data_IF_560608858594
#
_entry.id   IF_560608858594
#
_cell.length_a   1.000
_cell.length_b   1.000
_cell.length_c   1.000
_cell.angle_alpha   90.00
_cell.angle_beta   90.00
_cell.angle_gamma   90.00
#
_symmetry.space_group_name_H-M   'P 1'
#
loop_
_entity.id
_entity.type
_entity.pdbx_description
1 polymer ?
#
# COMPACT_ATOMS: atom_id res chain seq x y z
N UNK A 1 -0.97 -15.47 -16.73
CA UNK A 1 0.06 -14.93 -17.27
C UNK A 1 1.29 -15.32 -16.46
N UNK A 2 2.38 -14.59 -17.12
CA UNK A 2 3.96 -15.63 -17.45
C UNK A 2 4.33 -15.57 -16.01
N UNK A 3 3.89 -14.51 -14.85
CA UNK A 3 3.98 -14.37 -14.17
C UNK A 3 4.09 -15.48 -13.11
N UNK A 4 2.55 -16.45 -12.89
CA UNK A 4 1.85 -17.43 -12.23
C UNK A 4 2.86 -18.54 -12.81
N UNK A 5 3.58 -18.67 -14.19
CA UNK A 5 3.52 -19.46 -14.32
C UNK A 5 5.21 -20.05 -13.76
N UNK A 6 5.91 -18.34 -13.32
CA UNK A 6 7.08 -18.80 -12.30
C UNK A 6 7.18 -18.27 -10.56
N UNK A 7 5.41 -17.71 -10.33
CA UNK A 7 5.51 -18.42 -8.99
C UNK A 7 4.23 -18.52 -9.04
N UNK A 8 3.58 -19.48 -8.06
CA UNK A 8 2.30 -19.47 -7.60
C UNK A 8 1.73 -19.31 -6.37
N UNK A 9 0.34 -19.10 -6.20
CA UNK A 9 -0.08 -18.17 -4.81
C UNK A 9 0.21 -19.43 -3.54
N UNK A 10 -0.02 -20.71 -3.98
CA UNK A 10 0.69 -21.46 -3.01
C UNK A 10 2.32 -21.39 -2.16
N UNK A 11 2.78 -20.97 -3.94
CA UNK A 11 4.08 -20.61 -3.13
C UNK A 11 4.64 -19.91 -2.24
N UNK A 12 3.86 -18.11 -2.99
CA UNK A 12 3.50 -17.32 -1.65
C UNK A 12 3.27 -17.00 -0.91
N UNK A 13 2.07 -18.14 -0.81
CA UNK A 13 1.80 -18.12 1.08
C UNK A 13 2.86 -19.04 2.06
N UNK A 14 3.91 -19.57 1.35
CA UNK A 14 4.61 -20.47 2.39
C UNK A 14 5.40 -19.97 1.98
N UNK A 15 6.45 -18.89 1.12
CA UNK A 15 7.34 -18.09 1.11
C UNK A 15 6.94 -16.51 0.48
N UNK A 16 6.46 -15.76 1.68
CA UNK A 16 6.09 -14.39 1.14
C UNK A 16 6.84 -13.74 0.65
N UNK A 17 8.00 -13.80 1.47
CA UNK A 17 9.27 -13.31 1.00
C UNK A 17 9.61 -13.11 -0.83
N UNK A 18 8.97 -13.98 -1.30
CA UNK A 18 9.76 -14.32 -2.63
C UNK A 18 8.70 -13.30 -3.45
N UNK A 19 7.81 -12.24 -2.98
CA UNK A 19 6.85 -10.91 -3.48
C UNK A 19 7.70 -10.17 -3.10
N UNK A 20 8.74 -9.93 -2.53
CA UNK A 20 9.38 -8.69 -2.24
C UNK A 20 10.12 -8.88 -4.02
N UNK A 21 11.13 -9.87 -4.29
CA UNK A 21 11.46 -9.99 -5.75
C UNK A 21 11.33 -9.96 -6.80
N UNK A 22 9.51 -10.59 -6.97
CA UNK A 22 8.14 -10.32 -7.37
C UNK A 22 7.98 -9.08 -8.26
N UNK A 23 7.75 -8.54 -6.54
CA UNK A 23 7.36 -6.71 -7.02
C UNK A 23 8.88 -5.67 -7.25
N UNK A 24 9.63 -6.42 -6.89
CA UNK A 24 10.99 -5.51 -6.95
C UNK A 24 10.97 -5.24 -9.00
N UNK A 25 11.57 -7.27 -9.37
CA UNK A 25 11.78 -7.11 -11.08
C UNK A 25 10.74 -6.36 -12.13
N UNK A 26 9.31 -6.58 -11.37
CA UNK A 26 7.82 -6.52 -11.94
C UNK A 26 7.74 -4.82 -12.12
N UNK A 27 8.14 -3.83 -11.41
CA UNK A 27 8.41 -2.27 -10.71
C UNK A 27 9.69 -1.89 -11.72
N UNK A 28 10.25 -2.74 -11.80
CA UNK A 28 11.46 -2.21 -12.88
C UNK A 28 11.00 -2.31 -14.08
N UNK A 29 10.65 -3.33 -14.51
CA UNK A 29 10.29 -3.73 -16.16
C UNK A 29 9.03 -2.53 -16.66
N UNK A 30 8.23 -2.75 -15.45
CA UNK A 30 6.96 -2.00 -15.55
C UNK A 30 7.57 -0.43 -16.15
N UNK A 31 8.35 0.23 -14.91
CA UNK A 31 8.52 1.70 -14.69
C UNK A 31 9.57 2.16 -16.42
N UNK A 32 10.20 0.75 -16.70
CA UNK A 32 10.95 0.99 -18.22
C UNK A 32 9.71 1.34 -19.12
N UNK A 33 9.11 0.07 -19.64
CA UNK A 33 8.16 0.36 -20.28
C UNK A 33 7.03 1.47 -20.50
N UNK A 34 6.70 2.29 -19.28
CA UNK A 34 6.23 3.13 -18.83
C UNK A 34 6.97 4.34 -19.45
N UNK A 35 7.93 4.62 -19.00
CA UNK A 35 8.82 5.76 -20.08
C UNK A 35 8.44 5.90 -21.45
N UNK A 36 9.11 4.76 -21.88
CA UNK A 36 9.52 4.38 -23.14
C UNK A 36 8.20 4.34 -24.51
N UNK A 37 7.15 3.72 -23.81
CA UNK A 37 5.71 3.62 -24.41
C UNK A 37 4.97 4.97 -23.70
N UNK A 38 5.11 5.97 -22.41
CA UNK A 38 3.75 6.51 -22.16
C UNK A 38 4.72 7.32 -21.44
N UNK A 39 5.84 7.97 -21.37
CA UNK A 39 6.12 9.15 -20.97
C UNK A 39 6.03 10.13 -20.33
N UNK A 40 4.58 10.69 -20.73
CA UNK A 40 3.88 11.80 -20.13
C UNK A 40 2.71 11.59 -19.12
N UNK A 41 2.45 9.98 -19.61
CA UNK A 41 1.29 9.50 -18.19
C UNK A 41 2.42 8.29 -17.34
N UNK A 42 3.87 8.40 -17.53
CA UNK A 42 4.49 7.20 -17.28
C UNK A 42 3.73 7.03 -15.44
N UNK A 43 3.79 7.99 -14.45
CA UNK A 43 3.62 8.15 -12.82
C UNK A 43 2.54 7.42 -12.88
N UNK A 44 1.41 7.33 -13.69
CA UNK A 44 0.05 6.74 -13.38
C UNK A 44 0.11 5.80 -13.90
N UNK A 45 0.64 5.42 -14.97
CA UNK A 45 0.76 3.88 -15.99
C UNK A 45 1.26 2.88 -15.07
N UNK A 46 1.98 3.17 -14.31
CA UNK A 46 3.50 2.44 -13.55
C UNK A 46 2.76 2.08 -12.43
N UNK A 47 1.86 2.21 -11.35
CA UNK A 47 1.18 1.33 -10.27
C UNK A 47 0.05 0.58 -11.59
N UNK A 48 -0.57 1.42 -12.27
CA UNK A 48 -1.59 0.73 -13.67
C UNK A 48 -1.23 -0.56 -13.71
N UNK A 49 0.43 -0.72 -14.31
CA UNK A 49 0.43 -1.89 -15.14
C UNK A 49 1.14 -3.14 -14.16
N UNK A 50 1.91 -2.10 -12.91
CA UNK A 50 2.10 -3.46 -11.55
C UNK A 50 1.13 -3.72 -11.14
N UNK A 51 -0.14 -3.30 -11.19
CA UNK A 51 -1.33 -4.34 -10.76
C UNK A 51 -2.04 -4.84 -11.59
N UNK A 52 -1.98 -4.50 -13.03
CA UNK A 52 -2.59 -5.69 -13.29
C UNK A 52 -1.57 -6.43 -14.00
N UNK A 53 -0.23 -6.50 -13.42
CA UNK A 53 0.79 -7.95 -13.27
C UNK A 53 0.71 -8.48 -12.64
N UNK A 54 0.82 -8.22 -11.10
CA UNK A 54 -0.20 -8.80 -9.90
C UNK A 54 -1.32 -8.93 -10.07
N UNK A 55 -2.34 -8.46 -10.66
CA UNK A 55 -3.71 -9.14 -10.36
C UNK A 55 -3.85 -10.52 -10.21
N UNK A 56 -3.81 -11.49 -11.21
CA UNK A 56 -3.87 -12.61 -11.31
C UNK A 56 -3.33 -13.83 -9.96
N UNK A 57 -2.16 -13.26 -9.85
CA UNK A 57 -1.33 -13.94 -8.38
C UNK A 57 -2.21 -13.51 -7.15
N UNK A 58 -2.50 -11.99 -6.99
CA UNK A 58 -2.83 -11.51 -5.14
C UNK A 58 -4.38 -12.18 -5.53
N UNK A 59 -5.15 -12.35 -6.61
CA UNK A 59 -6.56 -12.62 -6.37
C UNK A 59 -6.70 -13.80 -5.66
N UNK A 60 -5.77 -15.12 -6.54
CA UNK A 60 -5.90 -16.30 -6.29
C UNK A 60 -5.63 -16.50 -4.61
N UNK A 61 -4.46 -15.50 -4.50
CA UNK A 61 -4.12 -15.24 -2.69
C UNK A 61 -5.38 -14.65 -1.98
N UNK A 62 -6.27 -13.62 -2.49
CA UNK A 62 -7.49 -13.86 -1.37
C UNK A 62 -8.69 -14.84 -2.09
N UNK A 63 -8.38 -15.43 -2.91
CA UNK A 63 -9.62 -16.65 -2.85
C UNK A 63 -9.12 -17.99 -1.66
N UNK A 64 -8.02 -18.04 -1.65
CA UNK A 64 -7.51 -19.16 -0.82
C UNK A 64 -7.51 -18.32 0.92
N UNK A 65 -7.68 -17.10 0.47
CA UNK A 65 -7.76 -16.46 2.12
C UNK A 65 -9.41 -16.74 2.39
N UNK A 66 -10.38 -16.48 1.46
CA UNK A 66 -11.47 -17.02 1.62
C UNK A 66 -11.46 -18.37 1.84
N UNK A 67 -11.33 -18.91 1.24
CA UNK A 67 -11.66 -20.93 1.39
C UNK A 67 -11.18 -21.32 2.44
N UNK A 68 -10.17 -20.44 2.91
CA UNK A 68 -9.22 -20.54 4.62
C UNK A 68 -10.45 -20.57 5.55
N UNK A 69 -11.14 -19.58 5.49
CA UNK A 69 -11.93 -18.63 6.56
C UNK A 69 -13.06 -19.29 6.59
N UNK A 70 -13.95 -20.05 5.02
CA UNK A 70 -14.73 -21.27 5.28
C UNK A 70 -14.60 -22.47 5.63
N UNK A 71 -13.77 -23.00 5.58
CA UNK A 71 -12.82 -24.10 5.78
C UNK A 71 -13.01 -24.13 7.92
N UNK A 72 -12.38 -22.88 8.34
CA UNK A 72 -12.49 -23.00 9.55
C UNK A 72 -14.08 -22.47 10.18
N UNK A 73 -14.59 -21.70 9.55
CA UNK A 73 -16.09 -21.79 9.96
C UNK A 73 -16.86 -23.12 9.95
N UNK A 74 -16.65 -24.14 9.31
CA UNK A 74 -17.52 -25.08 9.35
C UNK A 74 -17.12 -26.30 10.08
N UNK A 75 -15.56 -25.57 10.75
CA UNK A 75 -14.48 -26.75 11.37
C UNK A 75 -15.37 -26.01 13.06
N UNK A 76 -15.54 -25.25 13.09
CA UNK A 76 -15.64 -24.59 14.15
C UNK A 76 -14.27 -23.98 15.32
N UNK A 77 -13.10 -24.08 14.52
CA UNK A 77 -11.85 -24.03 14.22
C UNK A 77 -11.72 -22.58 15.02
N UNK A 78 -11.30 -22.01 16.26
CA UNK A 78 -11.24 -20.56 16.52
C UNK A 78 -9.98 -20.30 16.49
N UNK A 79 -9.70 -19.86 15.06
CA UNK A 79 -7.90 -19.30 15.12
C UNK A 79 -8.37 -17.69 15.04
N UNK A 80 -7.43 -16.90 15.86
CA UNK A 80 -7.55 -15.65 16.15
C UNK A 80 -7.69 -14.62 14.53
N UNK A 81 -7.97 -13.67 14.92
CA UNK A 81 -7.93 -12.88 13.13
C UNK A 81 -6.52 -12.78 12.88
N UNK A 82 -5.56 -12.42 13.50
CA UNK A 82 -4.28 -12.43 13.05
C UNK A 82 -4.01 -13.73 12.42
N UNK A 83 -3.98 -14.86 12.82
CA UNK A 83 -3.50 -16.45 12.28
C UNK A 83 -4.74 -16.47 11.22
N UNK A 84 -5.66 -15.99 10.55
CA UNK A 84 -6.26 -15.61 9.16
C UNK A 84 -5.53 -15.25 8.11
N UNK A 85 -4.80 -13.52 8.29
CA UNK A 85 -4.50 -12.88 7.24
C UNK A 85 -3.07 -12.87 7.28
N UNK A 86 -2.09 -13.07 8.37
CA UNK A 86 -1.04 -13.03 8.76
C UNK A 86 0.00 -13.09 7.22
N UNK A 87 -0.66 -14.43 6.47
CA UNK A 87 0.28 -14.42 5.23
C UNK A 87 -0.09 -13.18 4.60
N UNK A 88 -1.45 -13.00 4.51
CA UNK A 88 -1.37 -12.14 3.40
C UNK A 88 -1.43 -10.53 3.56
N UNK A 89 -1.05 -10.46 5.13
CA UNK A 89 0.17 -9.23 5.18
C UNK A 89 1.17 -9.12 4.97
N UNK A 90 1.79 -10.37 5.06
CA UNK A 90 3.29 -10.58 4.81
C UNK A 90 3.43 -10.47 3.31
N UNK A 91 2.50 -10.99 2.82
CA UNK A 91 2.80 -10.98 1.28
C UNK A 91 2.53 -9.42 0.50
N UNK A 92 1.23 -8.59 1.32
CA UNK A 92 1.32 -6.85 1.27
C UNK A 92 2.41 -6.23 1.32
N UNK A 93 3.01 -6.48 2.43
CA UNK A 93 4.23 -6.09 3.02
C UNK A 93 5.15 -6.47 1.90
N UNK A 94 5.19 -7.07 1.25
CA UNK A 94 6.87 -7.52 0.77
C UNK A 94 6.85 -6.89 -0.29
N UNK A 95 5.24 -7.30 -1.45
CA UNK A 95 5.09 -6.53 -2.61
C UNK A 95 5.10 -4.81 -2.47
N UNK A 96 4.87 -4.36 -1.61
CA UNK A 96 5.11 -2.65 -0.98
C UNK A 96 6.33 -2.47 -1.11
N UNK A 97 7.54 -3.47 -0.19
CA UNK A 97 8.59 -3.15 0.02
C UNK A 97 9.32 -3.24 -1.00
N UNK A 98 8.76 -4.61 -1.83
CA UNK A 98 9.72 -4.73 -3.43
C UNK A 98 9.14 -3.24 -4.22
N UNK A 99 8.31 -3.18 -4.47
CA UNK A 99 7.88 -2.15 -5.49
C UNK A 99 8.81 -0.75 -4.70
N UNK A 100 8.75 -0.07 -3.42
CA UNK A 100 9.65 0.81 -2.95
C UNK A 100 10.98 0.54 -2.88
N UNK A 101 11.75 -0.53 -2.57
CA UNK A 101 13.29 -0.53 -2.86
C UNK A 101 13.17 -0.74 -4.76
N UNK A 102 12.27 -0.85 -5.77
CA UNK A 102 12.42 -0.68 -6.50
C UNK A 102 12.55 0.60 -7.27
N UNK A 103 11.81 1.65 -7.22
CA UNK A 103 11.29 2.97 -7.28
C UNK A 103 12.43 3.72 -6.30
N UNK A 104 13.20 3.30 -5.23
CA UNK A 104 14.02 3.52 -4.54
C UNK A 104 15.50 3.69 -5.02
N UNK A 105 15.72 2.76 -5.67
CA UNK A 105 16.83 2.55 -6.22
C UNK A 105 17.13 3.14 -7.93
N UNK A 106 15.74 3.07 -8.47
CA UNK A 106 15.82 3.80 -9.94
C UNK A 106 16.11 5.63 -9.38
N UNK A 107 15.44 6.13 -8.53
CA UNK A 107 16.06 7.53 -7.97
C UNK A 107 17.53 7.75 -7.52
N UNK A 108 18.39 6.83 -6.92
CA UNK A 108 19.62 6.97 -6.80
C UNK A 108 20.69 7.18 -7.73
N UNK A 109 20.04 5.64 -9.38
CA UNK A 109 20.51 5.64 -10.42
C UNK A 109 19.87 6.25 -11.67
N UNK A 110 19.07 6.70 -11.66
CA UNK A 110 18.57 7.60 -12.86
C UNK A 110 18.80 9.16 -13.08
N UNK A 111 18.88 9.40 -14.50
CA UNK A 111 19.55 11.21 -14.40
C UNK A 111 18.21 12.49 -13.97
N UNK A 112 18.00 13.07 -13.25
CA UNK A 112 17.01 14.12 -12.81
C UNK A 112 16.22 14.39 -13.87
N UNK A 113 16.14 14.80 -14.81
CA UNK A 113 15.34 15.32 -16.07
C UNK A 113 14.18 13.79 -16.99
N UNK A 114 14.87 12.48 -16.47
CA UNK A 114 14.08 11.20 -16.80
C UNK A 114 13.33 11.16 -15.52
N UNK A 115 13.47 11.44 -14.18
CA UNK A 115 12.83 11.14 -12.62
C UNK A 115 11.91 12.18 -12.96
N UNK A 116 11.35 13.40 -13.50
CA UNK A 116 10.78 14.62 -13.03
C UNK A 116 9.99 14.21 -14.11
N UNK A 117 10.35 13.63 -15.40
CA UNK A 117 8.86 13.45 -16.97
C UNK A 117 8.65 12.22 -15.87
N UNK A 118 9.22 10.72 -15.56
CA UNK A 118 9.03 9.71 -15.31
C UNK A 118 7.66 9.86 -13.69
N UNK A 119 8.08 10.28 -12.80
CA UNK A 119 7.23 10.39 -11.67
C UNK A 119 6.58 11.96 -11.79
N UNK A 120 6.33 12.63 -12.42
CA UNK A 120 5.70 14.08 -12.11
C UNK A 120 4.36 13.76 -11.32
N UNK A 121 3.49 13.21 -11.28
CA UNK A 121 2.43 13.44 -10.80
C UNK A 121 2.97 12.64 -8.76
N UNK A 122 3.78 11.79 -8.67
CA UNK A 122 4.02 11.36 -7.73
C UNK A 122 5.19 12.46 -6.66
N UNK A 123 5.30 13.56 -7.73
CA UNK A 123 6.34 14.32 -7.17
C UNK A 123 5.43 15.81 -7.01
N UNK A 124 4.47 15.93 -7.31
CA UNK A 124 3.53 16.80 -7.22
C UNK A 124 2.56 16.46 -6.00
N UNK A 125 2.09 15.13 -5.91
CA UNK A 125 1.30 14.88 -4.80
C UNK A 125 2.31 15.34 -3.20
N UNK A 126 3.39 14.74 -3.86
CA UNK A 126 4.41 14.99 -2.37
C UNK A 126 4.41 16.44 -1.85
N UNK A 127 4.70 17.33 -2.85
CA UNK A 127 4.80 19.13 -2.95
C UNK A 127 3.27 19.51 -2.68
N UNK A 128 2.01 18.65 -2.82
CA UNK A 128 0.76 19.20 -1.80
C UNK A 128 0.57 18.53 -0.80
N UNK A 129 1.18 17.57 -0.12
CA UNK A 129 1.30 17.26 0.92
C UNK A 129 2.42 17.76 2.04
N UNK A 130 3.47 18.11 1.73
CA UNK A 130 4.64 18.86 2.43
C UNK A 130 4.18 20.27 2.06
N UNK A 131 4.08 20.96 0.99
CA UNK A 131 3.42 22.36 0.80
C UNK A 131 2.07 22.42 1.62
N UNK A 132 1.56 22.17 1.74
CA UNK A 132 0.08 22.08 3.03
C UNK A 132 0.65 21.57 4.02
N UNK A 133 2.05 20.91 4.58
CA UNK A 133 3.03 20.76 5.87
C UNK A 133 3.96 21.23 5.62
N UNK A 134 4.34 22.68 5.48
CA UNK A 134 5.31 23.39 5.36
C UNK A 134 6.39 23.24 6.49
N UNK A 135 5.63 22.67 8.03
CA UNK A 135 6.35 22.57 8.93
C UNK A 135 6.46 20.93 9.81
N UNK A 136 6.53 20.16 8.57
CA UNK A 136 6.35 18.73 9.51
C UNK A 136 7.49 18.03 9.21
N UNK A 137 8.55 18.17 8.36
CA UNK A 137 8.76 16.46 7.63
C UNK A 137 10.84 16.73 7.89
N UNK A 138 11.02 17.94 8.30
CA UNK A 138 12.27 18.12 8.78
C UNK A 138 12.76 17.87 10.56
N UNK A 139 11.80 17.00 10.80
CA UNK A 139 11.83 17.41 12.49
C UNK A 139 11.93 18.90 13.18
N UNK A 140 11.75 19.59 12.52
CA UNK A 140 12.77 21.40 13.08
C UNK A 140 11.64 21.92 12.97
N UNK A 141 10.42 22.02 13.10
CA UNK A 141 9.28 22.69 12.65
C UNK A 141 8.05 22.78 13.19
N UNK A 142 7.85 22.82 14.66
CA UNK A 142 7.09 23.74 15.48
C UNK A 142 7.26 24.86 16.18
N UNK A 143 8.15 25.60 15.37
CA UNK A 143 8.75 27.00 15.32
C UNK A 143 8.40 27.88 14.28
N UNK A 144 6.93 28.55 14.35
CA UNK A 144 6.90 29.49 13.45
C UNK A 144 5.45 29.75 13.01
N UNK A 145 4.30 29.97 13.57
CA UNK A 145 3.02 30.77 13.18
C UNK A 145 2.56 30.36 11.94
N UNK A 146 1.52 29.05 11.84
CA UNK A 146 0.65 28.85 10.82
C UNK A 146 -0.64 27.86 10.96
N UNK A 147 0.02 27.08 11.91
CA UNK A 147 -1.04 25.92 12.10
C UNK A 147 -0.93 25.37 13.06
N UNK A 148 -2.04 24.74 13.82
CA UNK A 148 -2.12 24.29 15.12
C UNK A 148 -2.05 22.38 14.80
N UNK A 149 -1.20 22.32 16.10
CA UNK A 149 -0.79 20.58 15.85
C UNK A 149 -2.57 19.61 15.87
N UNK A 150 -3.62 20.38 16.09
CA UNK A 150 -5.14 19.36 15.70
C UNK A 150 -5.65 19.70 14.28
N UNK A 151 -4.69 20.63 13.70
CA UNK A 151 -5.74 20.81 12.23
C UNK A 151 -4.42 20.37 11.38
N UNK A 152 -3.15 19.91 11.74
CA UNK A 152 -2.10 18.75 11.30
C UNK A 152 -2.85 17.79 11.35
N UNK A 153 -3.40 16.99 12.48
CA UNK A 153 -3.55 16.15 12.57
C UNK A 153 -4.92 15.86 12.20
N UNK A 154 -6.20 16.27 11.58
CA UNK A 154 -7.01 16.59 10.68
C UNK A 154 -6.85 16.23 9.41
N UNK A 155 -5.19 17.32 8.49
CA UNK A 155 -4.54 16.86 7.49
C UNK A 155 -4.53 15.53 7.28
N UNK A 156 -3.87 15.00 8.02
CA UNK A 156 -2.79 13.93 7.92
C UNK A 156 -4.20 12.60 7.95
N UNK A 157 -4.73 12.72 8.77
CA UNK A 157 -6.10 11.53 9.42
C UNK A 157 -7.01 11.76 8.14
N UNK A 158 -7.46 12.23 7.29
CA UNK A 158 -7.92 12.92 6.08
C UNK A 158 -7.63 11.82 4.77
N UNK A 159 -6.18 12.85 4.56
CA UNK A 159 -5.40 11.72 3.61
C UNK A 159 -5.68 10.32 3.73
N UNK A 160 -4.90 10.07 5.19
CA UNK A 160 -4.97 8.38 5.21
C UNK A 160 -6.06 7.70 5.06
N UNK A 161 -7.15 8.60 5.57
CA UNK A 161 -8.63 7.60 5.59
C UNK A 161 -8.76 7.72 3.93
N UNK A 162 -8.50 8.53 3.34
CA UNK A 162 -8.90 8.85 1.75
C UNK A 162 -8.16 7.54 1.18
N UNK A 163 -6.73 7.65 1.34
CA UNK A 163 -6.27 6.00 0.69
C UNK A 163 -6.93 4.48 1.46
N UNK A 164 -7.21 4.57 2.59
CA UNK A 164 -7.70 3.51 3.42
C UNK A 164 -9.45 3.34 2.27
N UNK A 165 -10.17 4.23 1.96
CA UNK A 165 -10.89 4.18 1.56
C UNK A 165 -11.06 3.81 0.15
N UNK A 166 -10.40 4.02 -0.74
CA UNK A 166 -10.13 4.19 -2.05
C UNK A 166 -9.30 2.30 -1.89
N UNK A 167 -8.57 2.54 -1.31
CA UNK A 167 -7.84 0.87 -0.82
C UNK A 167 -9.06 -0.53 -0.85
N UNK A 168 -10.14 -0.02 -0.08
CA UNK A 168 -11.11 -0.56 0.49
C UNK A 168 -12.11 -0.74 -1.31
N UNK A 169 -12.59 0.71 -1.88
CA UNK A 169 -13.44 0.22 -3.04
C UNK A 169 -12.71 -0.02 -4.51
N UNK A 170 -11.65 -0.39 -4.04
CA UNK A 170 -11.12 -0.46 -5.47
C UNK A 170 -10.60 -2.39 -5.52
N UNK A 171 -10.35 -2.79 -4.04
CA UNK A 171 -10.45 -4.02 -3.57
C UNK A 171 -11.47 -4.83 -4.04
N UNK A 172 -12.72 -4.16 -3.79
CA UNK A 172 -14.09 -4.60 -3.84
C UNK A 172 -14.37 -4.54 -5.19
N UNK A 173 -14.13 -3.54 -5.77
CA UNK A 173 -14.86 -3.74 -7.35
C UNK A 173 -13.41 -4.52 -8.02
N UNK A 174 -12.89 -4.32 -7.75
CA UNK A 174 -11.92 -5.00 -8.99
C UNK A 174 -11.20 -6.35 -8.29
N UNK A 175 -11.06 -7.01 -7.03
CA UNK A 175 -10.79 -7.66 -6.52
C UNK A 175 -9.22 -7.98 -5.79
N UNK A 176 -8.44 -6.85 -6.57
CA UNK A 176 -6.72 -6.50 -6.07
C UNK A 176 -6.82 -5.21 -6.98
N UNK A 177 -7.58 -4.00 -6.80
CA UNK A 177 -7.68 -2.57 -7.29
C UNK A 177 -6.57 -2.10 -6.34
N UNK A 178 -7.02 -2.48 -5.06
CA UNK A 178 -5.95 -1.95 -4.32
C UNK A 178 -4.33 -1.88 -3.99
N UNK A 179 -3.98 -3.04 -5.22
CA UNK A 179 -2.41 -2.99 -5.35
C UNK A 179 -1.70 -1.77 -5.91
N UNK A 180 -3.00 -1.02 -6.69
CA UNK A 180 -3.00 0.57 -7.27
C UNK A 180 -2.73 1.72 -6.04
N UNK A 181 -3.45 1.39 -5.16
CA UNK A 181 -3.31 2.09 -4.01
C UNK A 181 -2.11 2.12 -3.17
N UNK A 182 -1.63 0.85 -3.18
CA UNK A 182 -0.32 0.42 -2.38
C UNK A 182 0.77 0.60 -3.41
N UNK A 183 0.54 0.36 -4.59
CA UNK A 183 1.76 0.65 -5.39
C UNK A 183 2.08 2.51 -5.44
N UNK A 184 1.15 2.92 -5.77
CA UNK A 184 0.75 4.49 -5.55
C UNK A 184 2.12 5.02 -4.03
N UNK A 185 1.15 4.47 -3.18
CA UNK A 185 1.69 4.96 -1.69
C UNK A 185 3.55 4.68 -1.64
N UNK A 186 3.70 3.31 -2.28
CA UNK A 186 4.80 3.36 -2.06
C UNK A 186 6.02 3.93 -2.88
N UNK A 187 5.50 4.76 -4.43
CA UNK A 187 6.01 5.00 -4.88
C UNK A 187 6.25 6.23 -4.31
N UNK A 188 5.71 7.09 -3.23
CA UNK A 188 5.58 8.41 -2.94
C UNK A 188 6.49 8.43 -1.60
N UNK A 189 6.21 7.32 -1.11
CA UNK A 189 7.77 7.46 0.16
C UNK A 189 9.40 7.08 -0.40
N UNK A 190 8.97 6.17 -1.78
CA UNK A 190 10.58 6.30 -2.26
C UNK A 190 10.90 7.46 -3.04
N UNK A 191 10.46 8.15 -3.59
CA UNK A 191 10.98 8.86 -4.26
C UNK A 191 11.01 10.28 -3.08
N UNK A 192 10.23 10.58 -2.26
CA UNK A 192 10.39 11.51 -1.16
C UNK A 192 11.54 10.94 -0.20
N UNK A 193 11.62 10.08 0.17
CA UNK A 193 13.34 9.92 0.91
C UNK A 193 14.39 9.87 -0.58
N UNK A 194 14.39 9.33 -1.83
CA UNK A 194 15.02 9.22 -2.69
C UNK A 194 15.44 10.99 -3.12
N UNK A 195 14.27 12.05 -3.16
CA UNK A 195 14.65 13.47 -3.18
C UNK A 195 15.92 13.77 -2.10
N UNK A 196 15.32 13.64 -0.78
CA UNK A 196 16.36 14.41 -0.47
C UNK A 196 17.85 14.05 -0.30
N UNK A 197 18.24 12.21 -0.30
CA UNK A 197 19.71 11.57 -0.70
C UNK A 197 20.17 12.23 -1.71
N UNK A 198 19.29 12.49 -3.15
CA UNK A 198 20.13 13.17 -3.97
C UNK A 198 20.30 14.61 -4.14
N UNK A 199 19.59 16.02 -3.04
CA UNK A 199 20.01 17.08 -2.90
C UNK A 199 21.46 16.58 -1.59
N UNK A 200 21.53 16.00 -1.30
CA UNK A 200 22.95 15.56 -0.57
C UNK A 200 22.65 15.78 0.78
N UNK A 201 21.53 15.75 0.69
CA UNK A 201 20.91 16.16 2.21
C UNK A 201 20.68 14.73 3.06
N UNK A 202 22.08 13.96 3.25
CA UNK A 202 22.02 12.58 3.82
C UNK A 202 21.85 12.12 5.38
N UNK A 203 21.42 13.56 6.36
CA UNK A 203 21.46 13.45 7.57
C UNK A 203 20.25 13.85 7.73
N UNK A 204 19.05 14.58 6.74
CA UNK A 204 18.04 14.65 6.60
C UNK A 204 16.95 13.95 6.04
N UNK A 205 17.72 13.20 5.46
CA UNK A 205 17.02 11.89 4.33
C UNK A 205 16.82 10.41 5.52
N UNK A 206 18.28 10.42 6.10
CA UNK A 206 17.95 9.44 7.56
C UNK A 206 17.23 9.88 8.58
N UNK A 207 17.25 11.19 9.12
CA UNK A 207 16.11 11.70 10.07
C UNK A 207 15.01 11.86 9.72
N UNK A 208 14.35 11.87 8.62
CA UNK A 208 13.08 11.74 7.97
C UNK A 208 12.94 10.42 8.03
N UNK A 209 13.69 9.31 7.20
CA UNK A 209 13.55 8.03 7.19
C UNK A 209 12.94 7.56 9.14
N UNK A 210 13.47 7.94 10.00
CA UNK A 210 13.49 7.75 11.23
C UNK A 210 12.25 8.37 11.76
N UNK A 211 11.61 9.36 11.78
CA UNK A 211 10.50 10.22 12.37
C UNK A 211 9.19 9.59 11.26
N UNK A 212 9.81 8.58 10.09
CA UNK A 212 8.42 7.79 9.63
C UNK A 212 8.12 6.51 10.05
N UNK A 213 9.72 5.99 10.23
CA UNK A 213 9.51 4.73 11.02
C UNK A 213 8.35 4.22 11.97
N UNK A 214 7.88 5.33 13.02
CA UNK A 214 6.92 4.84 13.89
C UNK A 214 5.46 4.73 13.59
N UNK A 215 5.23 5.59 12.35
CA UNK A 215 3.98 5.57 12.55
C UNK A 215 3.50 5.10 10.40
N UNK A 216 4.41 4.78 10.17
CA UNK A 216 3.96 4.55 8.59
C UNK A 216 3.85 3.36 8.17
N UNK A 217 4.59 2.10 9.47
CA UNK A 217 4.02 0.61 9.67
C UNK A 217 2.47 0.70 9.69
N UNK A 218 2.66 1.40 10.84
CA UNK A 218 0.51 1.22 11.61
C UNK A 218 -0.36 1.97 10.33
N UNK A 219 0.14 2.84 9.73
CA UNK A 219 -1.05 3.48 8.39
C UNK A 219 -0.56 1.91 7.02
N UNK A 220 0.38 1.69 6.75
CA UNK A 220 0.12 0.82 5.37
C UNK A 220 -0.86 -0.70 6.22
N UNK A 221 -0.13 -0.80 6.99
CA UNK A 221 -1.29 -2.21 8.05
C UNK A 221 -2.87 -1.68 7.67
N UNK A 222 -2.52 -0.48 7.91
CA UNK A 222 -4.53 0.30 7.90
C UNK A 222 -4.93 -0.25 6.15
N UNK A 223 -4.07 -0.30 5.54
CA UNK A 223 -4.27 0.46 4.06
C UNK A 223 -4.66 -1.59 3.89
N UNK A 224 -3.47 -2.31 4.05
CA UNK A 224 -3.33 -3.68 4.06
C UNK A 224 -4.91 -4.19 4.18
N UNK A 225 -5.30 -3.76 5.62
CA UNK A 225 -6.72 -4.44 6.17
C UNK A 225 -7.92 -4.03 5.75
N UNK A 226 -7.79 -2.71 4.31
CA UNK A 226 -8.53 -2.00 4.15
C UNK A 226 -8.71 -3.01 2.61
N UNK A 227 -7.67 -3.18 1.96
CA UNK A 227 -7.50 -4.04 0.87
C UNK A 227 -8.07 -5.30 0.90
N UNK A 228 -7.60 -6.25 2.07
CA UNK A 228 -8.09 -7.68 2.48
C UNK A 228 -9.36 -7.35 2.57
N UNK A 229 -10.34 -6.33 3.25
CA UNK A 229 -11.27 -6.09 3.09
C UNK A 229 -12.09 -6.15 2.17
N UNK A 230 -11.85 -5.33 1.27
CA UNK A 230 -12.37 -5.33 0.14
C UNK A 230 -12.41 -6.30 -1.22
N UNK A 231 -10.99 -7.08 -1.03
CA UNK A 231 -10.71 -7.96 -1.68
C UNK A 231 -11.24 -9.60 -1.29
N UNK A 232 -11.65 -9.56 0.14
CA UNK A 232 -12.77 -11.04 0.78
C UNK A 232 -13.88 -10.67 0.15
N UNK A 233 -14.37 -9.28 0.52
CA UNK A 233 -15.78 -9.12 -0.28
C UNK A 233 -16.29 -9.36 -1.12
N UNK A 234 -15.57 -8.97 -2.19
CA UNK A 234 -15.80 -9.21 -3.71
C UNK A 234 -15.77 -10.39 -4.07
N UNK A 235 -14.93 -10.83 -3.53
CA UNK A 235 -14.74 -13.08 -3.94
C UNK A 235 -16.21 -13.79 -3.29
N UNK A 236 -16.13 -13.34 -1.88
CA UNK A 236 -17.41 -13.58 -1.40
C UNK A 236 -18.91 -13.11 -1.83
N UNK A 237 -19.33 -12.19 -2.38
CA UNK A 237 -20.17 -11.72 -3.16
C UNK A 237 -20.74 -12.39 -4.20
N UNK A 238 -19.58 -13.01 -5.30
CA UNK A 238 -19.15 -13.17 -6.46
C UNK A 238 -19.62 -14.62 -6.22
N UNK A 239 -19.00 -15.44 -5.15
CA UNK A 239 -19.17 -16.99 -4.78
C UNK A 239 -19.89 -17.83 -4.27
N UNK A 240 -20.33 -16.65 -3.20
CA UNK A 240 -21.41 -17.17 -2.05
C UNK A 240 -23.19 -16.51 -2.43
N UNK A 241 -24.32 -17.45 -2.34
CA UNK A 241 -25.51 -16.93 -2.66
C UNK A 241 -26.40 -16.04 -1.46
N UNK A 242 -26.44 -15.18 -2.15
CA UNK A 242 -27.30 -13.76 -1.67
C UNK A 242 -27.65 -14.61 -0.11
N UNK A 243 -27.50 -13.71 1.08
CA UNK A 243 -28.11 -13.90 2.27
C UNK A 243 -27.74 -15.24 3.09
N UNK A 244 -26.66 -16.35 2.47
CA UNK A 244 -26.20 -17.10 3.14
C UNK A 244 -25.66 -17.16 4.49
N UNK A 245 -25.31 -18.04 5.52
CA UNK A 245 -24.09 -18.18 6.38
C UNK A 245 -22.66 -17.80 5.89
N UNK A 246 -22.59 -18.32 4.97
CA UNK A 246 -21.03 -18.05 4.30
C UNK A 246 -21.08 -17.00 4.06
N UNK A 247 -21.85 -15.89 3.06
CA UNK A 247 -21.77 -14.81 2.93
C UNK A 247 -21.88 -13.64 4.07
N UNK A 248 -22.57 -13.64 5.37
CA UNK A 248 -22.90 -13.17 6.11
C UNK A 248 -21.54 -13.04 7.42
N UNK A 249 -20.66 -14.36 6.99
CA UNK A 249 -19.94 -14.07 7.85
C UNK A 249 -18.59 -13.50 7.10
N UNK A 250 -18.45 -13.64 5.89
CA UNK A 250 -17.64 -12.56 5.22
C UNK A 250 -17.47 -11.25 5.20
N UNK A 251 -19.20 -10.74 5.18
CA UNK A 251 -19.73 -9.43 5.29
C UNK A 251 -19.20 -8.73 7.02
N UNK A 252 -18.87 -9.84 7.80
CA UNK A 252 -19.20 -9.59 9.14
C UNK A 252 -17.52 -9.28 9.10
N UNK A 253 -16.70 -10.07 8.60
CA UNK A 253 -14.83 -9.84 8.66
C UNK A 253 -14.10 -8.92 7.80
N UNK A 254 -15.11 -8.51 6.80
CA UNK A 254 -14.94 -7.34 6.36
C UNK A 254 -15.21 -5.69 6.94
N UNK A 255 -15.76 -5.86 7.61
CA UNK A 255 -16.57 -4.77 8.73
C UNK A 255 -15.67 -4.56 9.64
N UNK A 256 -15.45 -6.09 10.39
CA UNK A 256 -14.45 -5.84 11.07
C UNK A 256 -12.83 -4.83 10.96
N UNK A 257 -12.42 -5.82 9.68
CA UNK A 257 -11.20 -5.73 8.88
C UNK A 257 -11.14 -3.67 8.65
N UNK A 258 -12.27 -3.14 8.17
CA UNK A 258 -12.52 -1.75 8.05
C UNK A 258 -12.12 -1.09 9.29
N UNK A 259 -12.84 -1.53 10.45
CA UNK A 259 -13.21 -0.93 11.52
C UNK A 259 -11.35 -0.83 12.27
N UNK A 260 -10.69 -2.36 11.95
CA UNK A 260 -9.62 -1.92 12.51
C UNK A 260 -8.53 -1.09 11.60
N UNK A 261 -8.35 -0.82 10.50
CA UNK A 261 -8.26 0.00 9.32
C UNK A 261 -8.50 1.80 9.91
N UNK A 262 -9.26 1.27 10.31
CA UNK A 262 -10.04 3.25 10.37
C UNK A 262 -9.22 3.65 11.78
N UNK A 263 -9.34 2.40 13.44
CA UNK A 263 -8.31 2.84 14.48
C UNK A 263 -6.70 3.06 14.44
N UNK A 264 -6.19 1.97 13.03
CA UNK A 264 -5.02 1.67 13.18
C UNK A 264 -4.48 3.50 12.08
N UNK A 265 -5.53 3.99 11.16
CA UNK A 265 -5.74 4.98 10.47
C UNK A 265 -5.05 6.35 11.23
N UNK A 266 -5.72 6.20 12.68
CA UNK A 266 -5.80 7.20 13.92
C UNK A 266 -4.89 7.30 14.61
N UNK A 267 -4.23 5.99 14.79
CA UNK A 267 -3.20 5.79 15.29
C UNK A 267 -2.08 6.43 15.25
N UNK A 268 -1.65 5.48 13.83
CA UNK A 268 -0.72 6.14 13.32
C UNK A 268 -0.69 7.51 12.75
N UNK A 269 -1.66 8.52 11.94
CA UNK A 269 -2.14 9.96 12.16
C UNK A 269 -1.38 10.88 13.40
N UNK A 270 -2.03 10.25 14.96
CA UNK A 270 -1.87 10.59 15.91
C UNK A 270 -0.37 10.19 16.69
N UNK A 271 0.64 9.34 16.37
CA UNK A 271 1.86 8.72 16.15
C UNK A 271 2.76 9.66 15.27
N UNK A 272 2.25 10.29 14.33
CA UNK A 272 2.89 11.58 13.33
C UNK A 272 2.66 12.49 13.96
N UNK A 273 2.06 13.26 14.28
CA UNK A 273 1.65 14.39 14.83
C UNK A 273 2.51 14.88 16.45
N UNK A 274 2.31 13.39 17.34
CA UNK A 274 2.32 14.11 18.52
C UNK A 274 4.28 13.25 18.94
N UNK A 275 4.80 12.50 18.29
CA UNK A 275 5.76 11.51 18.34
C UNK A 275 7.32 11.97 17.74
#
# INVERSE_FOLDING_TARGET
MVLEALFSAETLENKPRDMFILSFIVTLVVTFLSYYIFPTYAGIIIPLLVTVSMTPLVRDIFIMDEISERKQAKRKISKTFWDRHDETIKILTFFFLGSFAAIFLLMLVLPADMLSTIFEPQIIAIQTITGSLEYSLTGAAITQNAISKPEVLSLITMNNLKVVAFSFILSFLFSTGSLFILSWNASILAIFIGILVRKGLFTEALSAAIGILPHAPVEIVAYFLAAIAGGILSVGIMREKWGSKELNLVVRDAIILIVLAIIATLVGAGIEVYI
#
